data_IF_626684314103
#
_entry.id   IF_626684314103
#
_cell.length_a   1.000
_cell.length_b   1.000
_cell.length_c   1.000
_cell.angle_alpha   90.00
_cell.angle_beta   90.00
_cell.angle_gamma   90.00
#
_symmetry.space_group_name_H-M   'P 1'
#
loop_
_entity.id
_entity.type
_entity.pdbx_description
1 polymer ?
#
# COMPACT_ATOMS: atom_id res chain seq x y z
N UNK A 1 -7.88 -9.02 5.38
CA UNK A 1 -8.72 -9.11 6.74
C UNK A 1 -10.00 -9.96 6.34
N UNK A 2 -10.04 -10.66 5.44
CA UNK A 2 -11.17 -11.26 4.82
C UNK A 2 -12.53 -10.53 4.45
N UNK A 3 -13.71 -11.21 4.09
CA UNK A 3 -15.13 -10.67 3.54
C UNK A 3 -15.50 -9.76 4.70
N UNK A 4 -16.72 -9.09 4.86
CA UNK A 4 -17.09 -8.76 5.80
C UNK A 4 -18.84 -8.39 5.22
N UNK A 5 -20.31 -8.39 6.12
CA UNK A 5 -21.26 -8.13 6.20
C UNK A 5 -21.43 -6.82 5.32
N UNK A 6 -22.42 -6.73 4.74
CA UNK A 6 -22.73 -5.36 4.08
C UNK A 6 -23.16 -4.71 6.02
N UNK A 7 -22.89 -3.12 5.56
CA UNK A 7 -22.98 -2.71 6.83
C UNK A 7 -21.82 -2.53 7.89
N UNK A 8 -20.71 -3.54 7.09
CA UNK A 8 -19.53 -3.46 8.62
C UNK A 8 -18.91 -1.85 8.62
N UNK A 9 -18.39 -1.63 9.77
CA UNK A 9 -17.62 -0.73 10.16
C UNK A 9 -16.54 -0.94 11.23
N UNK A 10 -15.84 -0.90 10.65
CA UNK A 10 -14.35 -1.03 11.42
C UNK A 10 -13.84 -0.23 12.41
N UNK A 11 -13.68 -0.89 13.70
CA UNK A 11 -13.57 -0.33 14.77
C UNK A 11 -11.91 -0.44 15.25
N UNK A 12 -11.45 0.36 16.04
CA UNK A 12 -10.72 0.83 17.26
C UNK A 12 -9.77 -0.86 17.58
N UNK A 13 -10.84 -1.78 17.81
CA UNK A 13 -10.25 -3.27 17.95
C UNK A 13 -9.99 -3.71 16.66
N UNK A 14 -10.76 -3.63 15.74
CA UNK A 14 -10.25 -3.97 14.17
C UNK A 14 -9.28 -3.41 13.80
N UNK A 15 -8.70 -2.47 14.31
CA UNK A 15 -7.61 -2.11 14.00
C UNK A 15 -6.22 -1.67 14.47
N UNK A 16 -6.61 -2.59 15.93
CA UNK A 16 -5.51 -3.35 16.49
C UNK A 16 -5.39 -4.58 15.97
N UNK A 17 -6.27 -5.86 15.49
CA UNK A 17 -6.09 -7.01 14.90
C UNK A 17 -5.71 -6.53 13.62
N UNK A 18 -5.77 -5.53 12.63
CA UNK A 18 -5.06 -5.06 11.44
C UNK A 18 -3.78 -5.56 11.65
N UNK A 19 -3.70 -4.57 12.36
CA UNK A 19 -1.93 -4.07 12.92
C UNK A 19 -1.04 -5.51 13.44
N UNK A 20 -1.34 -6.26 14.39
CA UNK A 20 -1.03 -7.17 14.57
C UNK A 20 -0.61 -8.38 13.25
N UNK A 21 -1.71 -8.75 12.13
CA UNK A 21 -1.65 -9.61 11.30
C UNK A 21 -0.68 -9.22 10.01
N UNK A 22 -0.81 -7.24 9.66
CA UNK A 22 -0.08 -7.07 8.96
C UNK A 22 1.95 -6.98 9.74
N UNK A 23 1.68 -6.77 10.79
CA UNK A 23 3.54 -6.27 11.31
C UNK A 23 3.88 -8.30 11.40
N UNK A 24 2.65 -9.02 11.72
CA UNK A 24 3.23 -10.77 11.56
C UNK A 24 3.55 -10.77 10.34
N UNK A 25 2.73 -10.03 9.11
CA UNK A 25 3.57 -10.74 7.71
C UNK A 25 4.74 -9.81 7.45
N UNK A 26 4.54 -8.62 8.01
CA UNK A 26 5.70 -8.03 7.81
C UNK A 26 7.39 -8.40 8.27
N UNK A 27 7.20 -9.35 9.42
CA UNK A 27 7.92 -10.06 10.14
C UNK A 27 8.56 -11.48 9.33
N UNK A 28 7.70 -11.78 8.41
CA UNK A 28 8.00 -12.70 7.34
C UNK A 28 8.75 -12.85 6.85
N UNK A 29 9.44 -13.23 6.24
CA UNK A 29 10.66 -13.41 4.83
C UNK A 29 9.81 -12.50 3.44
N UNK A 30 9.17 -12.76 3.30
CA UNK A 30 7.87 -11.67 2.45
C UNK A 30 8.04 -10.11 2.88
N UNK A 31 7.79 -9.90 3.66
CA UNK A 31 8.57 -7.95 4.13
C UNK A 31 9.08 -7.65 3.40
N UNK A 32 10.35 -8.29 3.34
CA UNK A 32 11.20 -8.00 2.29
C UNK A 32 10.97 -7.05 0.97
N UNK A 33 9.88 -7.85 0.10
CA UNK A 33 9.59 -7.87 -0.82
C UNK A 33 8.77 -6.33 -0.49
N UNK A 34 7.77 -6.11 0.40
CA UNK A 34 7.29 -4.79 0.88
C UNK A 34 8.14 -3.62 0.85
N UNK A 35 9.72 -4.22 1.56
CA UNK A 35 10.71 -3.14 1.65
C UNK A 35 10.81 -2.20 0.03
N UNK A 36 10.88 -3.23 -0.75
CA UNK A 36 11.45 -2.64 -2.04
C UNK A 36 10.42 -2.69 -3.02
N UNK A 37 9.14 -2.41 -2.62
CA UNK A 37 7.80 -1.63 -3.05
C UNK A 37 7.89 0.06 -3.35
N UNK A 38 8.13 0.94 -2.33
CA UNK A 38 8.13 1.55 -1.88
C UNK A 38 6.86 2.47 -1.84
N UNK A 39 7.00 3.47 -2.09
CA UNK A 39 5.21 4.22 -1.67
C UNK A 39 5.01 3.94 -0.56
N UNK A 40 3.95 4.03 -0.16
CA UNK A 40 3.10 3.78 0.52
C UNK A 40 2.95 2.32 1.43
N UNK A 41 3.11 1.33 0.34
CA UNK A 41 3.60 -0.13 0.85
C UNK A 41 4.71 -0.19 1.83
N UNK A 42 5.97 0.20 1.06
CA UNK A 42 7.20 0.49 1.30
C UNK A 42 7.52 1.43 2.69
N UNK A 43 6.33 2.31 2.69
CA UNK A 43 6.91 3.52 3.73
C UNK A 43 6.16 2.24 5.46
N UNK A 44 4.82 1.83 4.96
CA UNK A 44 4.69 1.09 6.02
C UNK A 44 5.47 -0.20 6.31
N UNK A 45 6.46 -0.83 5.40
CA UNK A 45 7.12 -1.34 5.59
C UNK A 45 8.44 -1.44 7.05
N UNK A 46 8.89 0.00 6.16
CA UNK A 46 9.93 0.29 7.23
C UNK A 46 9.39 0.85 8.16
N UNK A 47 7.87 1.39 8.57
CA UNK A 47 7.45 1.64 10.30
C UNK A 47 7.81 0.43 11.20
N UNK A 48 7.64 -0.74 10.97
CA UNK A 48 7.80 -1.77 10.98
C UNK A 48 8.73 -2.55 11.10
N UNK A 49 9.62 -2.37 10.76
CA UNK A 49 10.97 -3.19 9.82
C UNK A 49 12.32 -2.40 9.98
N UNK A 50 12.31 -1.02 10.99
CA UNK A 50 13.33 -0.02 11.23
C UNK A 50 14.39 -0.50 11.98
N UNK A 51 13.90 -1.39 12.68
CA UNK A 51 15.14 -1.64 13.35
C UNK A 51 16.10 -3.35 13.17
N UNK A 52 17.69 -2.93 13.19
CA UNK A 52 18.61 -3.57 12.24
C UNK A 52 18.17 -5.28 12.76
N UNK A 53 17.48 -5.68 13.38
CA UNK A 53 17.34 -6.59 13.58
C UNK A 53 16.28 -7.34 12.16
N UNK A 54 14.81 -6.70 12.23
CA UNK A 54 14.20 -7.07 11.53
C UNK A 54 14.79 -7.10 9.53
N UNK A 55 16.07 -6.19 9.55
CA UNK A 55 16.42 -6.62 8.12
C UNK A 55 16.96 -7.54 7.96
N UNK A 56 17.86 -8.08 8.99
CA UNK A 56 18.93 -9.45 9.03
C UNK A 56 18.39 -10.33 9.12
N UNK A 57 17.02 -10.77 9.16
CA UNK A 57 16.62 -11.69 9.34
C UNK A 57 15.70 -12.22 8.07
N UNK A 58 15.40 -11.11 7.28
CA UNK A 58 14.59 -11.79 6.00
C UNK A 58 15.18 -12.32 5.06
N UNK A 59 15.50 -14.07 5.29
CA UNK A 59 15.78 -15.05 4.37
C UNK A 59 15.24 -14.85 3.11
N UNK A 60 15.71 -14.74 2.02
CA UNK A 60 14.86 -15.28 0.39
C UNK A 60 13.84 -16.03 0.26
N UNK A 61 12.55 -15.53 -0.15
CA UNK A 61 11.63 -16.45 0.06
C UNK A 61 11.77 -16.96 -1.72
N UNK A 62 11.45 -18.11 -1.50
CA UNK A 62 11.32 -19.55 -3.02
C UNK A 62 10.47 -19.11 -3.89
N UNK A 63 9.29 -18.50 -3.39
CA UNK A 63 8.36 -17.60 -4.26
C UNK A 63 8.86 -16.54 -4.66
N UNK A 64 9.46 -16.86 -6.37
CA UNK A 64 9.73 -15.59 -7.25
C UNK A 64 9.03 -15.70 -8.41
N UNK A 65 8.29 -14.86 -8.64
CA UNK A 65 7.04 -14.50 -9.77
C UNK A 65 7.98 -13.89 -10.87
N UNK A 66 7.41 -14.78 -12.06
CA UNK A 66 7.74 -14.18 -13.60
C UNK A 66 7.40 -12.87 -13.53
N UNK A 67 8.30 -11.89 -14.46
CA UNK A 67 8.14 -10.64 -14.54
C UNK A 67 7.73 -10.47 -16.56
N UNK A 68 7.79 -9.09 -16.75
CA UNK A 68 7.60 -8.85 -18.34
C UNK A 68 9.37 -8.76 -18.82
N UNK A 69 9.44 -9.40 -19.97
CA UNK A 69 10.45 -9.98 -20.53
C UNK A 69 11.19 -8.59 -20.85
N UNK A 70 12.48 -8.22 -20.34
CA UNK A 70 13.01 -6.94 -20.81
C UNK A 70 14.20 -7.45 -21.78
N UNK A 71 14.21 -6.91 -23.07
CA UNK A 71 15.15 -7.76 -24.33
C UNK A 71 15.07 -9.05 -24.69
N UNK A 72 14.30 -9.46 -23.90
CA UNK A 72 13.52 -10.82 -24.33
C UNK A 72 13.99 -11.95 -23.71
N UNK A 73 14.79 -11.59 -22.36
CA UNK A 73 15.19 -12.16 -21.20
C UNK A 73 13.99 -12.38 -20.21
N UNK A 74 13.29 -13.40 -19.73
CA UNK A 74 12.86 -13.23 -18.44
C UNK A 74 13.65 -12.52 -16.74
N UNK A 75 13.13 -11.62 -16.19
CA UNK A 75 13.54 -11.21 -15.43
C UNK A 75 12.61 -11.79 -14.17
N UNK A 76 13.40 -12.33 -13.20
CA UNK A 76 13.24 -13.00 -12.10
C UNK A 76 13.00 -12.04 -10.97
N UNK A 77 12.07 -11.20 -10.38
CA UNK A 77 12.60 -10.68 -8.85
C UNK A 77 10.42 -11.30 -8.41
N UNK A 78 10.76 -11.22 -7.06
CA UNK A 78 9.93 -11.29 -6.20
C UNK A 78 9.18 -10.38 -6.09
N UNK A 79 8.09 -10.44 -5.94
CA UNK A 79 7.08 -9.30 -6.01
C UNK A 79 5.19 -9.83 -5.09
N UNK A 80 4.80 -8.40 -4.52
CA UNK A 80 4.21 -8.86 -3.45
C UNK A 80 2.38 -8.91 -4.40
N UNK A 81 1.71 -9.98 -3.82
CA UNK A 81 0.74 -10.53 -4.26
C UNK A 81 -0.90 -9.23 -4.34
N UNK A 82 -1.79 -9.37 -4.48
CA UNK A 82 -2.68 -8.53 -4.49
C UNK A 82 -3.12 -8.98 -3.05
N UNK A 83 -3.34 -9.39 -2.65
CA UNK A 83 -3.52 -10.17 -0.90
C UNK A 83 -3.07 -9.50 -0.40
N UNK A 84 -1.29 -10.14 -0.52
CA UNK A 84 -0.43 -9.35 0.86
C UNK A 84 -0.51 -7.56 0.47
N UNK A 85 -0.62 -7.03 -0.69
CA UNK A 85 -0.77 -5.66 -0.70
C UNK A 85 -2.33 -5.16 0.05
N UNK A 86 -3.06 -6.01 -0.41
CA UNK A 86 -4.51 -6.19 0.88
C UNK A 86 -4.14 -6.11 2.04
N UNK A 87 -3.85 -6.52 2.40
CA UNK A 87 -3.05 -6.84 3.89
C UNK A 87 -2.64 -5.57 4.06
N UNK A 88 -1.28 -5.22 3.66
CA UNK A 88 -0.65 -4.25 4.63
C UNK A 88 -0.83 -3.25 4.66
N UNK A 89 -2.32 -2.86 3.53
CA UNK A 89 -2.85 -1.32 3.74
C UNK A 89 -4.16 -1.68 4.05
N UNK A 90 -4.28 -2.83 5.03
CA UNK A 90 -5.62 -3.01 6.09
C UNK A 90 -6.85 -3.12 5.02
N UNK A 91 -6.72 -3.50 3.98
CA UNK A 91 -8.45 -3.81 3.03
C UNK A 91 -9.32 -4.52 3.44
N UNK A 92 -10.51 -4.13 3.84
CA UNK A 92 -11.85 -4.67 4.20
C UNK A 92 -12.59 -4.82 3.13
N UNK A 93 -13.15 -6.01 2.41
CA UNK A 93 -13.87 -6.30 1.57
C UNK A 93 -15.48 -6.63 2.05
N UNK A 94 -16.31 -5.40 1.47
CA UNK A 94 -17.48 -5.63 2.63
C UNK A 94 -18.84 -6.02 1.00
N UNK A 95 -19.34 -6.43 1.49
CA UNK A 95 -20.71 -6.88 0.47
C UNK A 95 -21.76 -6.11 0.35
N UNK A 96 -21.96 -5.61 -0.66
CA UNK A 96 -22.96 -4.73 -0.77
C UNK A 96 -24.44 -5.53 -0.51
N UNK A 97 -25.48 -4.56 -0.03
CA UNK A 97 -26.75 -5.31 0.19
C UNK A 97 -27.20 -5.84 -1.00
N UNK A 98 -27.09 -5.44 -1.87
CA UNK A 98 -27.44 -6.15 -3.25
C UNK A 98 -26.91 -7.60 -3.53
N UNK A 99 -25.42 -7.73 -2.74
CA UNK A 99 -24.97 -8.64 -3.75
C UNK A 99 -24.21 -8.87 -4.44
N UNK A 100 -24.40 -8.24 -5.41
CA UNK A 100 -24.02 -7.79 -6.62
C UNK A 100 -22.58 -7.45 -6.82
N UNK A 101 -22.04 -6.29 -5.66
CA UNK A 101 -20.95 -5.96 -5.64
C UNK A 101 -20.19 -5.74 -3.94
N UNK A 102 -19.00 -5.55 -4.67
CA UNK A 102 -18.21 -5.51 -3.13
C UNK A 102 -17.56 -4.44 -3.43
N UNK A 103 -17.83 -3.83 -2.06
CA UNK A 103 -16.90 -2.47 -1.67
C UNK A 103 -15.71 -2.91 -1.19
N UNK A 104 -14.61 -1.86 -1.43
CA UNK A 104 -13.56 -1.96 -0.93
C UNK A 104 -13.40 -0.86 0.14
N UNK A 105 -13.05 -1.15 1.21
CA UNK A 105 -12.40 0.31 2.56
C UNK A 105 -11.23 -0.06 3.34
N UNK A 106 -10.03 1.14 3.39
CA UNK A 106 -9.05 0.58 3.99
C UNK A 106 -8.29 1.16 4.96
N UNK A 107 -7.64 0.74 5.65
CA UNK A 107 -7.07 2.03 6.60
C UNK A 107 -5.96 3.15 5.99
N UNK A 108 -5.39 2.59 5.00
CA UNK A 108 -4.22 3.06 4.22
C UNK A 108 -4.20 3.14 2.57
N UNK A 109 -3.96 3.83 1.97
CA UNK A 109 -4.46 4.03 0.75
C UNK A 109 -3.59 2.81 -0.26
N UNK A 110 -4.06 2.20 -1.17
CA UNK A 110 -3.49 0.98 -2.42
C UNK A 110 -2.45 2.11 -3.04
N UNK A 111 -1.49 0.97 -3.12
CA UNK A 111 -0.82 1.59 -4.85
C UNK A 111 -0.58 2.24 -5.27
N UNK A 112 -1.85 1.54 -6.29
CA UNK A 112 -2.65 2.17 -7.34
C UNK A 112 -3.49 3.83 -7.10
N UNK A 113 -3.83 3.80 -5.44
CA UNK A 113 -4.59 5.14 -5.30
C UNK A 113 -3.65 6.25 -4.77
N UNK A 114 -2.24 5.91 -4.52
CA UNK A 114 -1.39 6.61 -3.74
C UNK A 114 -0.45 7.16 -5.16
N UNK A 115 -0.31 6.35 -5.76
CA UNK A 115 0.77 6.81 -7.42
C UNK A 115 -0.30 7.30 -8.30
N UNK A 116 -2.01 7.11 -8.30
CA UNK A 116 -2.54 7.98 -8.98
C UNK A 116 -3.08 9.73 -8.75
N UNK A 117 -2.04 9.54 -6.97
CA UNK A 117 -2.25 10.96 -6.22
C UNK A 117 -1.19 11.91 -6.67
N UNK A 118 -1.28 13.22 -6.17
CA UNK A 118 -0.67 14.25 -5.86
C UNK A 118 0.60 14.51 -5.04
N UNK A 119 0.43 12.95 -4.29
CA UNK A 119 2.23 13.07 -3.58
C UNK A 119 3.07 12.05 -4.03
N UNK A 120 2.19 11.31 -5.26
CA UNK A 120 3.37 10.88 -6.17
C UNK A 120 4.57 11.50 -7.21
N UNK A 121 5.26 11.73 -6.72
CA UNK A 121 6.43 12.16 -7.22
C UNK A 121 7.80 11.95 -7.54
N UNK A 122 7.35 10.25 -7.79
CA UNK A 122 8.68 9.40 -8.28
C UNK A 122 9.23 9.02 -6.92
N UNK A 123 9.41 9.44 -6.02
CA UNK A 123 9.81 9.41 -4.42
C UNK A 123 9.25 9.64 -3.34
N UNK A 124 9.76 9.51 -2.38
CA UNK A 124 9.20 9.29 -0.98
C UNK A 124 9.34 11.05 -0.24
N UNK A 125 8.91 12.11 -0.59
CA UNK A 125 9.63 13.30 0.23
C UNK A 125 8.59 13.90 1.12
N UNK A 126 9.22 14.80 1.56
CA UNK A 126 8.50 15.07 3.14
C UNK A 126 7.62 16.10 2.42
N UNK A 127 6.52 15.66 1.96
CA UNK A 127 4.80 16.32 1.96
C UNK A 127 4.70 14.84 2.16
N UNK A 128 5.27 13.86 1.79
CA UNK A 128 4.65 12.14 1.67
C UNK A 128 4.52 12.07 3.41
N UNK A 129 5.48 12.07 3.90
CA UNK A 129 5.84 11.93 5.58
C UNK A 129 5.00 12.70 6.23
N UNK A 130 5.03 13.87 5.86
CA UNK A 130 4.10 14.63 6.40
C UNK A 130 2.43 14.17 6.50
N UNK A 131 2.27 13.77 5.76
CA UNK A 131 0.56 13.57 5.16
C UNK A 131 0.78 12.14 5.50
N UNK A 132 1.89 10.89 5.45
CA UNK A 132 1.96 9.85 6.37
C UNK A 132 1.88 9.58 8.18
N UNK A 133 2.12 10.82 8.31
CA UNK A 133 2.17 10.70 10.10
C UNK A 133 1.11 11.55 10.66
N UNK A 134 0.70 12.20 9.69
CA UNK A 134 -0.96 12.89 9.71
C UNK A 134 -1.84 11.86 9.92
N UNK A 135 -1.69 11.06 9.34
CA UNK A 135 -2.37 9.87 8.88
C UNK A 135 -2.45 8.87 9.95
N UNK A 136 -1.53 8.08 10.56
CA UNK A 136 -1.25 7.97 11.46
C UNK A 136 -1.72 8.05 12.44
N UNK A 137 -1.60 9.60 13.05
CA UNK A 137 -2.50 9.91 13.77
C UNK A 137 -3.78 9.44 14.18
N UNK A 138 -4.46 9.96 13.03
CA UNK A 138 -5.41 9.93 12.57
C UNK A 138 -6.31 8.82 12.96
N UNK A 139 -5.28 7.35 12.40
CA UNK A 139 -5.87 6.11 12.48
C UNK A 139 -5.76 5.30 14.24
N UNK A 140 -5.43 6.19 15.03
CA UNK A 140 -5.24 6.17 16.30
C UNK A 140 -6.65 6.23 16.85
N UNK A 141 -7.30 7.11 16.41
CA UNK A 141 -8.27 8.06 17.13
C UNK A 141 -9.58 7.12 17.17
N UNK A 142 -10.20 7.28 17.61
CA UNK A 142 -11.95 6.41 17.75
C UNK A 142 -13.29 6.53 16.51
N UNK A 143 -12.70 8.05 15.38
CA UNK A 143 -13.45 8.64 14.79
C UNK A 143 -12.58 8.50 13.71
N UNK A 144 -11.64 7.65 13.34
CA UNK A 144 -11.18 7.46 12.30
C UNK A 144 -12.42 6.66 11.18
N UNK A 145 -12.14 7.58 9.66
CA UNK A 145 -13.06 6.94 8.67
C UNK A 145 -11.72 6.07 7.56
N UNK A 146 -12.38 5.06 7.76
CA UNK A 146 -11.79 4.58 6.44
C UNK A 146 -12.13 5.04 4.84
N UNK A 147 -11.47 4.92 3.95
CA UNK A 147 -11.54 4.97 2.37
C UNK A 147 -11.65 4.11 1.81
N UNK A 148 -12.89 4.04 0.63
CA UNK A 148 -12.82 3.44 -0.69
C UNK A 148 -11.58 4.08 -1.57
N UNK A 149 -11.18 3.43 -2.63
CA UNK A 149 -10.44 3.99 -3.66
C UNK A 149 -11.04 5.41 -4.36
N UNK A 150 -12.26 5.57 -4.26
CA UNK A 150 -12.04 6.81 -5.19
C UNK A 150 -12.03 7.78 -3.69
N UNK A 151 -12.67 7.87 -3.00
CA UNK A 151 -12.50 8.61 -1.64
C UNK A 151 -10.82 9.09 -1.17
N UNK A 152 -9.97 8.20 -1.32
CA UNK A 152 -8.56 8.20 -1.17
C UNK A 152 -8.28 8.99 -2.26
N UNK A 153 -8.38 8.55 -4.00
CA UNK A 153 -8.29 9.50 -5.04
C UNK A 153 -8.27 10.80 -4.59
N UNK A 154 -9.58 11.29 -4.17
CA UNK A 154 -10.09 12.71 -3.93
C UNK A 154 -9.22 13.25 -2.50
N UNK A 155 -9.29 12.16 -1.35
CA UNK A 155 -8.20 12.90 -0.60
C UNK A 155 -6.75 13.15 -0.82
N UNK A 156 -6.51 12.75 -1.50
CA UNK A 156 -4.56 12.52 -2.06
C UNK A 156 -4.53 13.40 -3.35
N UNK A 157 -6.13 14.12 -3.44
CA UNK A 157 -5.48 15.47 -4.35
C UNK A 157 -5.12 16.34 -4.17
N UNK A 158 -3.75 16.57 -4.13
CA UNK A 158 -2.64 17.41 -4.11
C UNK A 158 -3.04 18.59 -5.30
N UNK A 159 -2.16 19.13 -6.15
CA UNK A 159 -2.14 19.55 -7.12
C UNK A 159 -1.93 18.71 -8.34
N UNK A 160 -2.72 18.71 -9.25
CA UNK A 160 -3.18 18.06 -10.71
C UNK A 160 -1.64 18.41 -12.09
N UNK A 161 -0.97 19.22 -11.62
CA UNK A 161 -0.02 19.40 -12.24
C UNK A 161 0.87 18.61 -12.05
N UNK A 162 1.81 18.23 -10.60
CA UNK A 162 2.58 17.80 -9.95
C UNK A 162 2.54 15.80 -11.17
N UNK A 163 0.74 15.63 -11.00
CA UNK A 163 1.01 13.99 -11.42
C UNK A 163 1.39 14.34 -12.77
N UNK A 164 0.30 15.12 -13.71
CA UNK A 164 1.15 15.52 -14.95
C UNK A 164 2.63 15.38 -15.43
N UNK A 165 3.14 16.57 -14.42
CA UNK A 165 4.77 16.02 -14.77
C UNK A 165 5.62 14.72 -14.42
N UNK A 166 5.23 14.54 -13.37
CA UNK A 166 5.63 13.01 -12.96
C UNK A 166 5.39 11.93 -14.32
N UNK A 167 4.13 11.73 -14.46
CA UNK A 167 3.95 11.20 -15.75
C UNK A 167 4.70 11.59 -17.09
N UNK A 168 4.70 12.70 -17.46
CA UNK A 168 5.67 13.21 -18.50
C UNK A 168 7.81 12.69 -18.19
N UNK A 169 7.44 13.03 -16.88
CA UNK A 169 8.93 12.02 -16.82
C UNK A 169 9.34 10.94 -16.51
N UNK A 170 7.86 9.99 -16.21
CA UNK A 170 8.05 8.38 -15.99
C UNK A 170 8.35 7.98 -17.92
N UNK A 171 7.76 8.57 -18.46
CA UNK A 171 7.47 8.38 -20.10
C UNK A 171 8.75 8.97 -20.74
N UNK A 172 9.60 10.05 -20.45
CA UNK A 172 10.69 10.49 -20.68
C UNK A 172 11.69 9.35 -20.33
N UNK A 173 11.57 9.17 -18.84
CA UNK A 173 12.81 8.26 -18.15
C UNK A 173 12.90 7.01 -19.36
N UNK A 174 11.84 6.27 -19.26
CA UNK A 174 11.53 5.01 -20.12
C UNK A 174 12.14 5.17 -21.39
N UNK A 175 12.47 6.80 -22.13
CA UNK A 175 12.50 6.15 -23.47
C UNK A 175 14.36 6.21 -23.38
N UNK A 176 14.81 6.97 -22.43
CA UNK A 176 16.47 6.84 -22.28
C UNK A 176 17.09 6.08 -21.10
N UNK A 177 16.12 5.28 -20.51
CA UNK A 177 16.51 3.54 -20.76
C UNK A 177 16.59 2.42 -21.40
#
# INVERSE_FOLDING_TARGET
>A
LGRRPAGYIPTLLDFGVYVQHRDGFLHSSRGRVALFYGGIVGRLARLVLSDSEGLACLEASEDVRRCPRYRGTPLWYETLTEEEIRLICGVYVIETEDGQQLKYISWWPTPTAFWSSGLHTGWWNANCERWFLKRLKETKSPQVKLHTYSEWKNKLRFSTATHKVNMKNDELSAKYL
#
